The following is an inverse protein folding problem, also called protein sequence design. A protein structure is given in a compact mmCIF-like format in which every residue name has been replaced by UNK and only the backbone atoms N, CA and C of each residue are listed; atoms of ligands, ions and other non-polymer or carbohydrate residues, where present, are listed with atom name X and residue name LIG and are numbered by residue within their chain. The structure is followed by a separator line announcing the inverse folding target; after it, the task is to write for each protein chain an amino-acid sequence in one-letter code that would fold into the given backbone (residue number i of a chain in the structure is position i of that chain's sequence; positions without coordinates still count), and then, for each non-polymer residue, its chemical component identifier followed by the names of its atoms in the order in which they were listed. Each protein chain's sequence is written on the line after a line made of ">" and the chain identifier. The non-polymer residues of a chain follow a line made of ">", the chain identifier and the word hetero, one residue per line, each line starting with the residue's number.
data_IF_017038567333
#
_entry.id   IF_017038567333
#
_cell.length_a   1.000
_cell.length_b   1.000
_cell.length_c   1.000
_cell.angle_alpha   90.00
_cell.angle_beta   90.00
_cell.angle_gamma   90.00
#
_symmetry.space_group_name_H-M   'P 1'
#
loop_
_entity.id
_entity.type
_entity.pdbx_description
1 polymer ?
#
# COMPACT_ATOMS: atom_id res chain seq x y z
N UNK A 1 16.05 12.67 -5.49
CA UNK A 1 16.51 11.00 -6.42
C UNK A 1 15.27 10.35 -5.77
N UNK A 2 14.62 9.22 -6.66
CA UNK A 2 13.26 8.64 -6.99
C UNK A 2 14.00 7.30 -6.99
N UNK A 3 13.50 6.49 -6.09
CA UNK A 3 13.31 5.24 -5.89
C UNK A 3 12.04 4.47 -6.02
N UNK A 4 12.10 3.11 -7.01
CA UNK A 4 11.01 2.78 -7.14
C UNK A 4 10.61 1.71 -6.13
N UNK A 5 9.04 1.66 -5.66
CA UNK A 5 8.82 0.37 -4.77
C UNK A 5 8.60 -1.19 -5.39
N UNK A 6 9.08 -1.51 -5.25
CA UNK A 6 9.20 -3.11 -5.76
C UNK A 6 7.94 -3.93 -5.06
N UNK A 7 7.76 -4.95 -5.82
CA UNK A 7 6.60 -6.07 -4.74
C UNK A 7 7.21 -7.13 -5.14
N UNK A 8 7.05 -7.70 -3.75
CA UNK A 8 7.36 -9.00 -3.26
C UNK A 8 6.69 -10.01 -4.02
N UNK A 9 7.11 -11.11 -4.01
CA UNK A 9 6.45 -12.29 -5.45
C UNK A 9 5.16 -12.81 -4.36
N UNK A 10 5.57 -12.54 -2.89
CA UNK A 10 4.74 -13.09 -2.33
C UNK A 10 3.12 -12.46 -2.78
N UNK A 11 3.32 -10.92 -2.68
CA UNK A 11 1.92 -10.28 -2.75
C UNK A 11 1.77 -10.24 -4.28
N UNK A 12 2.44 -10.57 -5.11
CA UNK A 12 2.63 -10.65 -6.61
C UNK A 12 1.35 -12.03 -7.08
N UNK A 13 1.89 -12.94 -6.71
CA UNK A 13 0.94 -14.49 -6.26
C UNK A 13 -0.76 -14.18 -5.81
N UNK A 14 -0.68 -13.62 -4.46
CA UNK A 14 -1.86 -12.96 -4.08
C UNK A 14 -2.80 -12.27 -4.43
N UNK A 15 -2.15 -11.30 -5.60
CA UNK A 15 -2.88 -10.17 -6.55
C UNK A 15 -3.13 -11.19 -7.37
N UNK A 16 -2.84 -12.06 -8.19
CA UNK A 16 -2.84 -12.70 -9.47
C UNK A 16 -4.09 -14.12 -8.88
N UNK A 17 -4.00 -14.64 -7.38
CA UNK A 17 -5.08 -15.56 -6.99
C UNK A 17 -6.21 -14.68 -7.21
N UNK A 18 -6.48 -13.54 -6.07
CA UNK A 18 -7.38 -12.93 -5.93
C UNK A 18 -8.05 -12.31 -7.60
N UNK A 19 -7.30 -11.68 -8.53
CA UNK A 19 -7.59 -11.55 -9.77
C UNK A 19 -8.53 -12.91 -10.12
N UNK A 20 -8.22 -14.01 -10.44
CA UNK A 20 -8.61 -15.18 -11.03
C UNK A 20 -9.84 -15.30 -10.43
N UNK A 21 -10.42 -15.28 -9.00
CA UNK A 21 -11.51 -15.40 -7.96
C UNK A 21 -12.30 -14.53 -8.40
N UNK A 22 -12.27 -12.99 -8.92
CA UNK A 22 -13.12 -12.20 -9.10
C UNK A 22 -13.56 -12.03 -10.23
N UNK A 23 -12.56 -12.69 -11.43
CA UNK A 23 -13.15 -13.18 -12.81
C UNK A 23 -13.77 -14.14 -12.80
N UNK A 24 -13.64 -14.77 -11.87
CA UNK A 24 -14.69 -16.41 -12.03
C UNK A 24 -15.96 -16.01 -11.15
N UNK A 25 -16.06 -15.18 -10.24
CA UNK A 25 -17.03 -14.53 -9.63
C UNK A 25 -18.01 -13.58 -10.69
N UNK A 26 -17.30 -12.80 -11.28
CA UNK A 26 -18.08 -11.70 -12.59
C UNK A 26 -18.80 -12.62 -13.37
N UNK A 27 -18.24 -13.83 -14.04
CA UNK A 27 -18.53 -14.82 -15.39
C UNK A 27 -19.55 -15.63 -14.89
N UNK A 28 -19.66 -16.12 -12.79
CA UNK A 28 -21.12 -16.83 -12.70
C UNK A 28 -21.65 -15.59 -12.58
N UNK A 29 -21.90 -14.23 -11.68
CA UNK A 29 -22.86 -13.06 -12.04
C UNK A 29 -23.34 -12.93 -13.05
N UNK A 30 -22.59 -13.05 -14.15
CA UNK A 30 -23.14 -12.62 -15.67
C UNK A 30 -24.20 -14.20 -16.25
N UNK A 31 -23.48 -15.31 -16.04
CA UNK A 31 -24.35 -16.68 -16.20
C UNK A 31 -25.79 -16.55 -15.46
N UNK A 32 -25.37 -15.84 -14.63
CA UNK A 32 -27.02 -16.38 -13.07
C UNK A 32 -28.10 -15.12 -13.75
N UNK A 33 -27.30 -13.65 -14.52
CA UNK A 33 -28.18 -12.77 -14.76
C UNK A 33 -28.96 -12.90 -15.91
N UNK A 34 -28.23 -14.03 -17.16
CA UNK A 34 -28.67 -14.60 -18.16
C UNK A 34 -30.19 -15.09 -18.20
N UNK A 35 -29.84 -16.18 -16.61
CA UNK A 35 -30.38 -17.28 -16.40
C UNK A 35 -31.65 -16.33 -15.71
N UNK A 36 -31.88 -15.27 -15.08
CA UNK A 36 -32.83 -14.58 -13.62
C UNK A 36 -32.26 -13.21 -14.67
N UNK A 37 -32.97 -12.76 -15.57
CA UNK A 37 -33.45 -11.06 -15.69
C UNK A 37 -34.05 -10.23 -14.75
N UNK A 38 -34.61 -10.85 -13.99
CA UNK A 38 -35.21 -9.83 -13.11
C UNK A 38 -34.58 -9.29 -12.03
N UNK A 39 -33.44 -10.50 -11.75
CA UNK A 39 -31.87 -10.19 -10.62
C UNK A 39 -30.82 -9.44 -11.11
N UNK A 40 -31.07 -9.27 -12.66
CA UNK A 40 -30.22 -8.28 -13.55
C UNK A 40 -29.24 -7.56 -12.96
N UNK A 41 -29.89 -6.39 -12.49
CA UNK A 41 -29.98 -5.24 -11.26
C UNK A 41 -29.02 -5.57 -10.12
N UNK A 42 -29.55 -6.40 -9.33
CA UNK A 42 -28.30 -7.27 -8.03
C UNK A 42 -27.03 -7.73 -8.61
N UNK A 43 -27.08 -8.61 -9.82
CA UNK A 43 -25.61 -8.66 -10.50
C UNK A 43 -24.61 -7.54 -10.52
N UNK A 44 -25.27 -6.82 -11.49
CA UNK A 44 -24.68 -5.65 -11.99
C UNK A 44 -24.15 -4.76 -10.74
N UNK A 45 -24.71 -4.09 -9.98
CA UNK A 45 -24.48 -3.83 -8.42
C UNK A 45 -23.22 -4.40 -7.58
N UNK A 46 -23.33 -5.52 -7.70
CA UNK A 46 -22.10 -6.79 -7.25
C UNK A 46 -21.14 -6.36 -7.88
N UNK A 47 -21.18 -6.61 -9.32
CA UNK A 47 -19.72 -6.66 -9.77
C UNK A 47 -19.22 -4.80 -9.93
N UNK A 48 -20.25 -3.97 -10.28
CA UNK A 48 -19.79 -2.93 -9.98
C UNK A 48 -19.23 -2.09 -8.84
N UNK A 49 -19.50 -2.41 -7.32
CA UNK A 49 -18.91 -2.57 -6.20
C UNK A 49 -17.38 -3.25 -6.21
N UNK A 50 -17.61 -4.87 -6.79
CA UNK A 50 -16.28 -5.64 -7.08
C UNK A 50 -15.55 -4.38 -7.64
N UNK A 51 -15.72 -4.23 -8.77
CA UNK A 51 -14.55 -3.51 -9.71
C UNK A 51 -13.96 -2.22 -9.23
N UNK A 52 -15.28 -1.58 -8.44
CA UNK A 52 -14.31 -0.16 -7.57
C UNK A 52 -13.53 -0.51 -6.80
N UNK A 53 -14.23 -1.66 -6.09
CA UNK A 53 -13.24 -2.14 -4.80
C UNK A 53 -11.53 -2.40 -5.09
N UNK A 54 -10.96 -2.74 -6.02
CA UNK A 54 -10.07 -3.63 -6.92
C UNK A 54 -9.41 -2.22 -7.07
N UNK A 55 -9.93 -1.30 -8.58
CA UNK A 55 -9.81 0.07 -8.45
C UNK A 55 -9.31 1.04 -7.67
N UNK A 56 -9.99 0.87 -6.74
CA UNK A 56 -9.26 1.54 -5.42
C UNK A 56 -8.24 1.25 -4.58
N UNK A 57 -8.54 0.53 -4.67
CA UNK A 57 -7.11 -0.48 -4.16
C UNK A 57 -5.44 -0.42 -4.92
N UNK A 58 -6.17 -0.50 -6.00
CA UNK A 58 -4.44 -0.34 -7.27
C UNK A 58 -4.15 1.16 -7.35
N UNK A 59 -5.38 2.18 -7.03
CA UNK A 59 -5.21 3.34 -7.49
C UNK A 59 -4.20 4.07 -6.48
N UNK A 60 -4.26 3.75 -4.55
CA UNK A 60 -4.16 3.92 -3.53
C UNK A 60 -2.53 2.88 -3.43
N UNK A 61 -2.08 2.34 -4.35
CA UNK A 61 -1.14 1.31 -4.33
C UNK A 61 0.28 2.12 -4.35
N UNK A 62 1.44 1.88 -3.59
CA UNK A 62 2.38 2.49 -3.83
C UNK A 62 3.25 2.44 -5.24
N UNK A 63 3.94 3.40 -5.45
CA UNK A 63 4.75 3.50 -7.15
C UNK A 63 6.01 3.81 -6.97
N UNK A 64 6.79 4.55 -5.70
CA UNK A 64 7.90 5.12 -6.11
C UNK A 64 7.71 6.22 -4.77
N UNK A 65 9.13 6.14 -3.81
CA UNK A 65 9.67 6.78 -2.78
C UNK A 65 11.06 8.15 -3.49
N UNK A 66 10.59 9.20 -3.59
CA UNK A 66 11.59 10.63 -3.58
C UNK A 66 11.35 11.11 -2.51
N UNK A 67 12.92 11.58 -2.94
CA UNK A 67 13.31 11.89 -1.49
C UNK A 67 13.99 13.41 -2.45
N UNK A 68 13.95 14.39 -1.71
CA UNK A 68 15.08 15.80 -1.96
C UNK A 68 14.61 16.87 -0.44
N UNK A 69 15.15 18.18 -0.44
CA UNK A 69 16.11 18.57 0.23
C UNK A 69 15.30 18.85 1.53
N UNK A 70 14.08 18.98 1.40
CA UNK A 70 12.46 19.28 2.06
C UNK A 70 11.83 18.45 2.44
N UNK A 71 12.12 17.40 1.78
CA UNK A 71 10.74 16.10 2.00
C UNK A 71 10.84 14.91 1.75
N UNK A 72 10.33 14.22 2.10
CA UNK A 72 10.57 12.15 1.68
C UNK A 72 8.85 12.39 1.40
N UNK A 73 9.13 12.12 0.33
CA UNK A 73 7.41 12.06 -1.18
C UNK A 73 7.33 10.72 -0.91
N UNK A 74 6.17 9.80 -0.63
CA UNK A 74 5.45 8.77 -0.97
C UNK A 74 4.33 8.76 -2.27
N UNK A 75 4.83 8.26 -3.71
CA UNK A 75 3.98 8.23 -4.36
C UNK A 75 3.10 6.96 -4.61
N UNK A 76 2.04 7.24 -4.88
CA UNK A 76 0.68 6.83 -4.86
C UNK A 76 0.54 6.25 -6.87
N UNK A 77 0.14 5.38 -7.23
CA UNK A 77 -0.54 5.45 -8.58
C UNK A 77 -1.51 6.58 -8.79
N UNK A 78 -2.15 7.14 -7.67
CA UNK A 78 -2.92 8.58 -7.78
C UNK A 78 -2.32 8.66 -6.55
N UNK A 79 -2.20 10.25 -6.52
CA UNK A 79 -1.73 11.13 -5.22
C UNK A 79 -0.71 10.77 -5.07
N UNK A 80 0.04 11.06 -3.34
CA UNK A 80 1.05 11.39 -2.69
C UNK A 80 1.25 11.64 -1.30
N UNK A 81 2.17 11.07 -0.42
CA UNK A 81 2.07 11.32 0.57
C UNK A 81 3.72 12.49 0.59
N UNK A 82 2.97 13.62 1.15
CA UNK A 82 4.76 14.77 1.35
C UNK A 82 4.35 14.41 3.17
N UNK A 83 6.00 14.26 3.61
CA UNK A 83 6.73 14.42 4.95
C UNK A 83 7.68 15.34 4.74
N UNK A 84 7.87 16.74 4.93
CA UNK A 84 8.83 17.58 5.44
C UNK A 84 10.04 16.76 6.68
N UNK A 85 11.02 16.81 6.22
CA UNK A 85 12.06 16.56 6.92
C UNK A 85 12.35 16.98 8.39
N UNK A 86 11.39 17.83 8.77
CA UNK A 86 11.44 18.41 9.92
C UNK A 86 10.68 18.00 10.63
N UNK A 87 9.81 17.40 10.23
CA UNK A 87 8.55 16.67 10.90
C UNK A 87 9.08 14.98 11.46
N UNK A 88 10.03 14.71 10.71
CA UNK A 88 10.72 13.39 10.64
C UNK A 88 11.23 13.24 12.33
N UNK A 89 10.92 12.44 13.51
CA UNK A 89 11.97 12.40 14.44
C UNK A 89 12.39 11.10 14.35
N UNK A 90 12.19 9.87 13.07
CA UNK A 90 13.03 8.54 13.58
C UNK A 90 12.56 8.09 12.31
N UNK A 91 14.09 7.43 11.69
CA UNK A 91 13.82 6.85 10.59
C UNK A 91 14.46 5.72 10.89
N UNK A 92 14.15 3.94 10.41
CA UNK A 92 15.16 3.25 10.68
C UNK A 92 14.52 1.85 9.67
N UNK A 93 15.90 0.75 9.50
CA UNK A 93 14.80 -0.31 8.44
C UNK A 93 13.85 -0.97 10.01
N UNK A 94 12.56 -1.88 9.11
CA UNK A 94 11.69 -1.80 9.40
C UNK A 94 10.71 -3.38 8.84
N UNK A 95 11.10 -4.41 8.71
CA UNK A 95 10.68 -5.68 7.94
C UNK A 95 9.70 -6.29 8.79
N UNK A 96 8.50 -5.56 9.30
CA UNK A 96 7.17 -6.62 10.07
C UNK A 96 6.01 -6.08 9.96
N UNK A 97 5.69 -6.61 9.22
CA UNK A 97 3.84 -6.16 9.29
C UNK A 97 2.89 -6.45 10.67
N UNK A 98 1.73 -5.55 10.57
CA UNK A 98 0.66 -5.80 11.72
C UNK A 98 -0.41 -6.48 11.72
N UNK A 99 -1.47 -6.80 12.63
CA UNK A 99 -2.78 -7.15 12.29
C UNK A 99 -3.38 -5.98 11.28
N UNK A 100 -3.61 -5.94 10.28
CA UNK A 100 -4.75 -4.94 9.19
C UNK A 100 -5.86 -4.49 9.97
N UNK A 101 -5.85 -3.53 10.29
CA UNK A 101 -7.35 -2.35 11.31
C UNK A 101 -7.89 -2.52 9.54
N UNK A 102 -7.75 -1.43 8.58
CA UNK A 102 -7.87 -1.26 7.65
C UNK A 102 -7.36 -1.31 6.51
N UNK A 103 -7.95 -1.41 5.17
CA UNK A 103 -6.76 -1.56 4.14
C UNK A 103 -6.72 -2.34 3.25
N UNK A 104 -5.48 -2.91 2.22
CA UNK A 104 -5.15 -4.24 2.14
C UNK A 104 -4.10 -4.61 2.12
N UNK A 105 -4.35 -6.12 2.78
CA UNK A 105 -2.80 -6.35 2.93
C UNK A 105 -2.25 -7.84 2.04
N UNK A 106 -1.89 -7.82 0.75
CA UNK A 106 -1.81 -8.46 -0.19
C UNK A 106 -2.33 -8.41 -1.54
N UNK A 107 -3.56 -7.05 -1.65
CA UNK A 107 -3.63 -6.93 -2.99
C UNK A 107 -3.08 -5.80 -3.43
N UNK A 108 -1.88 -5.77 -4.00
CA UNK A 108 -0.85 -4.60 -4.56
C UNK A 108 0.04 -4.23 -3.61
N UNK A 109 -0.42 -4.83 -2.27
CA UNK A 109 1.12 -4.92 -1.37
C UNK A 109 0.48 -4.80 0.06
N UNK A 110 0.94 -4.26 1.33
CA UNK A 110 0.47 -4.03 2.29
C UNK A 110 -0.09 -2.33 2.52
N UNK A 111 -1.18 -2.07 2.38
CA UNK A 111 -2.04 -0.89 2.20
C UNK A 111 -2.77 -0.30 3.26
N UNK A 112 -2.63 0.35 4.15
CA UNK A 112 -3.67 0.98 4.67
C UNK A 112 -3.24 1.27 6.21
N UNK A 113 -4.41 1.16 7.55
CA UNK A 113 -3.88 1.27 8.84
C UNK A 113 -3.61 -0.18 9.02
N UNK A 114 -2.35 -0.12 10.12
CA UNK A 114 -1.91 -1.80 10.83
C UNK A 114 -1.85 -1.55 12.22
N UNK A 115 -2.04 -2.70 13.12
CA UNK A 115 -1.21 -2.31 14.55
C UNK A 115 -0.03 -3.84 14.76
N UNK A 116 0.55 -3.59 15.55
CA UNK A 116 1.26 -4.67 15.92
C UNK A 116 1.72 -4.13 17.58
N UNK A 117 2.62 -4.90 18.00
CA UNK A 117 3.07 -5.39 19.39
C UNK A 117 4.62 -3.76 19.82
N UNK A 118 5.45 -3.88 18.53
CA UNK A 118 6.24 -3.35 18.50
C UNK A 118 5.92 -1.74 18.24
N UNK A 119 5.26 -1.42 17.05
CA UNK A 119 5.20 -0.25 17.15
C UNK A 119 3.45 1.07 17.09
N UNK A 120 2.90 -0.27 17.93
CA UNK A 120 1.20 0.20 17.79
C UNK A 120 0.72 0.13 16.48
N UNK A 121 0.09 1.27 16.18
CA UNK A 121 -1.01 1.45 15.35
C UNK A 121 -0.32 2.45 14.34
N UNK A 122 -0.03 2.18 13.13
CA UNK A 122 1.10 2.39 11.88
C UNK A 122 0.10 2.17 10.34
N UNK A 123 0.53 3.27 9.38
CA UNK A 123 0.41 3.38 8.30
C UNK A 123 1.18 2.36 7.58
N UNK A 124 1.03 1.14 6.80
CA UNK A 124 1.67 0.82 5.74
C UNK A 124 1.34 1.25 4.26
N UNK A 125 2.60 1.37 3.73
CA UNK A 125 2.93 1.41 2.09
C UNK A 125 3.94 0.95 0.91
N UNK A 126 3.62 -0.47 1.46
CA UNK A 126 4.94 -1.42 1.43
C UNK A 126 4.41 -2.34 0.16
N UNK A 127 5.22 -2.79 -0.35
CA UNK A 127 5.73 -3.36 -1.72
C UNK A 127 6.17 -4.60 -1.55
N UNK A 128 7.55 -4.32 -0.61
CA UNK A 128 8.09 -5.59 -0.13
C UNK A 128 8.89 -5.06 1.26
N UNK A 129 8.63 -6.19 2.14
CA UNK A 129 9.49 -6.25 3.48
C UNK A 129 10.51 -6.13 3.39
N UNK A 130 11.35 -6.87 2.30
CA UNK A 130 13.04 -7.02 2.47
C UNK A 130 13.32 -5.68 2.42
N UNK A 131 12.56 -4.65 1.92
CA UNK A 131 13.05 -3.22 1.44
C UNK A 131 12.50 -2.19 2.01
N UNK A 132 11.80 -2.16 3.38
CA UNK A 132 11.07 -1.55 3.93
C UNK A 132 11.49 -0.72 5.16
N UNK A 133 11.04 0.07 5.60
CA UNK A 133 11.98 1.12 6.63
C UNK A 133 10.91 1.74 7.00
N UNK A 134 10.68 2.30 8.90
CA UNK A 134 9.54 2.74 9.39
C UNK A 134 10.31 4.23 9.50
N UNK A 135 9.39 5.23 9.19
CA UNK A 135 9.05 6.87 9.70
C UNK A 135 8.11 6.81 10.76
N UNK A 136 8.87 7.90 11.74
CA UNK A 136 8.01 8.20 12.65
C UNK A 136 8.30 9.62 12.88
N UNK A 137 6.92 10.45 12.82
CA UNK A 137 6.75 11.57 12.80
C UNK A 137 7.27 12.65 14.68
N UNK A 138 7.70 13.41 15.06
CA UNK A 138 7.26 14.53 15.75
C UNK A 138 6.04 14.40 16.60
N UNK A 139 4.61 14.57 15.70
CA UNK A 139 2.88 13.91 15.86
C UNK A 139 2.69 13.14 16.66
N UNK A 140 3.68 12.00 16.48
CA UNK A 140 4.08 10.22 16.81
C UNK A 140 2.98 9.50 16.05
N UNK A 141 2.26 10.15 14.62
CA UNK A 141 2.13 9.04 13.55
C UNK A 141 3.63 8.23 13.01
N UNK A 142 3.15 7.21 12.79
CA UNK A 142 3.98 6.39 11.52
C UNK A 142 3.40 6.05 10.86
N UNK A 143 4.55 5.21 9.32
CA UNK A 143 4.95 5.07 8.17
C UNK A 143 5.40 3.89 8.02
N UNK A 144 5.48 3.19 7.73
CA UNK A 144 5.88 2.14 6.83
C UNK A 144 6.17 2.27 5.86
N UNK A 145 7.33 2.25 4.54
CA UNK A 145 7.07 2.36 3.53
C UNK A 145 8.07 1.27 2.98
N UNK A 146 8.49 0.98 1.86
CA UNK A 146 9.52 0.24 0.70
C UNK A 146 9.79 0.52 -0.17
N UNK A 147 11.04 0.67 -0.49
CA UNK A 147 11.66 1.32 -2.11
C UNK A 147 12.96 0.28 -2.22
N UNK A 148 13.53 0.49 -3.64
CA UNK A 148 14.54 0.11 -3.68
C UNK A 148 16.14 1.05 -3.37
N UNK A 149 16.87 -0.15 -2.76
CA UNK A 149 17.90 0.55 -2.18
C UNK A 149 17.14 1.76 -0.66
N UNK A 150 16.79 1.10 0.00
CA UNK A 150 15.90 1.87 1.15
C UNK A 150 17.12 2.16 2.03
N UNK A 151 18.27 1.40 2.11
CA UNK A 151 19.25 2.18 3.13
C UNK A 151 19.98 3.51 2.97
N UNK A 152 20.09 3.26 1.65
CA UNK A 152 20.43 4.90 0.79
C UNK A 152 19.53 6.10 1.07
N UNK A 153 18.20 5.47 1.47
CA UNK A 153 17.14 6.84 1.50
C UNK A 153 17.17 7.17 3.22
N UNK A 154 17.47 6.05 3.97
CA UNK A 154 17.56 5.93 5.31
C UNK A 154 18.61 6.77 5.69
N UNK A 155 20.03 6.44 4.96
CA UNK A 155 20.97 7.34 5.40
C UNK A 155 20.84 8.92 4.74
N UNK A 156 20.21 9.04 3.59
CA UNK A 156 20.18 10.68 3.16
C UNK A 156 18.71 11.07 4.48
N UNK A 157 18.24 10.58 4.44
CA UNK A 157 17.54 11.31 5.09
C UNK A 157 17.83 11.44 6.91
N UNK A 158 18.49 10.43 7.36
CA UNK A 158 19.50 10.76 8.63
C UNK A 158 20.13 11.62 8.96
N UNK A 159 20.51 12.21 7.57
CA UNK A 159 21.94 12.83 7.20
C UNK A 159 21.71 14.53 7.62
N UNK A 160 20.27 14.64 6.74
CA UNK A 160 19.48 15.55 6.65
C UNK A 160 18.63 15.65 8.08
N UNK A 161 18.07 15.57 8.75
CA UNK A 161 17.65 15.34 10.52
C UNK A 161 18.64 15.64 11.43
N UNK A 162 19.67 15.46 11.22
CA UNK A 162 20.99 15.31 12.23
C UNK A 162 21.11 17.00 12.26
N UNK A 163 21.62 17.61 10.83
CA UNK A 163 22.16 18.66 10.68
C UNK A 163 20.88 19.74 10.92
#
# INVERSE_FOLDING_TARGET
>A
MRHKVNREKTFTVITILCAVIIIGAIGLCLYTAIGHPEDAVYYAVVIAIMAFTILYVYLISPKAIEFNDTSLIMHKVVGKIIIPLEDIKEIRPYNQSGLRLFGSGGLFGSIGLFTNNDIGRHYEYVGDFSEAFLVVLNSGKKYVFSCENSDKVIEQVRSNIRN
#
